data_IF_889529958784
#
_entry.id   IF_889529958784
#
_cell.length_a   1.000
_cell.length_b   1.000
_cell.length_c   1.000
_cell.angle_alpha   90.00
_cell.angle_beta   90.00
_cell.angle_gamma   90.00
#
_symmetry.space_group_name_H-M   'P 1'
#
loop_
_entity.id
_entity.type
_entity.pdbx_description
1 polymer ?
#
# COMPACT_ATOMS: atom_id res chain seq x y z
N UNK A 1 -13.92 -14.88 17.06
CA UNK A 1 -12.99 -16.27 17.31
C UNK A 1 -11.46 -16.30 16.67
N UNK A 2 -10.97 -15.64 17.42
CA UNK A 2 -9.26 -15.31 16.99
C UNK A 2 -8.69 -16.55 16.59
N UNK A 3 -8.16 -16.57 15.57
CA UNK A 3 -7.44 -18.06 14.86
C UNK A 3 -6.57 -18.22 16.31
N UNK A 4 -6.63 -19.29 16.94
CA UNK A 4 -5.85 -19.88 18.10
C UNK A 4 -3.88 -19.88 17.26
N UNK A 5 -3.52 -19.52 15.66
CA UNK A 5 -2.18 -19.17 15.95
C UNK A 5 -2.34 -17.72 15.11
N UNK A 6 -2.94 -16.72 15.35
CA UNK A 6 -3.03 -15.25 14.93
C UNK A 6 -1.70 -14.93 14.36
N UNK A 7 -1.26 -14.14 16.31
CA UNK A 7 0.14 -14.03 16.36
C UNK A 7 1.02 -14.97 16.04
N UNK A 8 1.31 -16.03 15.75
CA UNK A 8 2.62 -16.82 15.37
C UNK A 8 2.61 -16.50 13.61
N UNK A 9 1.24 -16.38 13.10
CA UNK A 9 1.29 -16.39 11.76
C UNK A 9 1.59 -14.89 11.24
N UNK A 10 1.46 -14.13 12.07
CA UNK A 10 2.18 -12.42 11.71
C UNK A 10 3.53 -12.16 12.27
N UNK A 11 3.92 -12.89 13.29
CA UNK A 11 5.12 -12.80 13.66
C UNK A 11 6.28 -13.52 12.62
N UNK A 12 5.78 -14.82 12.10
CA UNK A 12 6.43 -15.27 11.02
C UNK A 12 5.94 -14.60 10.22
N UNK A 13 4.97 -13.70 9.40
CA UNK A 13 4.76 -13.40 7.79
C UNK A 13 5.98 -11.67 8.00
N UNK A 14 6.01 -10.91 9.43
CA UNK A 14 6.92 -10.24 9.74
C UNK A 14 8.27 -10.65 9.47
N UNK A 15 8.84 -11.64 9.73
CA UNK A 15 9.71 -12.03 9.50
C UNK A 15 10.59 -12.84 8.26
N UNK A 16 9.42 -13.31 7.70
CA UNK A 16 9.45 -13.97 6.11
C UNK A 16 9.59 -12.07 5.27
N UNK A 17 8.91 -11.41 5.64
CA UNK A 17 9.18 -9.69 5.01
C UNK A 17 10.42 -9.42 4.90
N UNK A 18 10.72 -9.02 6.09
CA UNK A 18 12.21 -8.72 6.50
C UNK A 18 13.11 -9.43 6.10
N UNK A 19 13.61 -10.78 5.83
CA UNK A 19 14.36 -11.48 5.31
C UNK A 19 14.16 -12.07 3.57
N UNK A 20 12.98 -11.68 2.78
CA UNK A 20 12.87 -11.61 2.03
C UNK A 20 12.57 -12.96 1.41
N UNK A 21 11.52 -13.94 2.22
CA UNK A 21 11.35 -15.35 2.00
C UNK A 21 10.05 -15.63 1.84
N UNK A 22 10.02 -16.71 0.73
CA UNK A 22 9.11 -17.66 -0.07
C UNK A 22 8.31 -16.52 -0.67
N UNK A 23 7.07 -16.40 -0.49
CA UNK A 23 6.21 -15.31 -1.45
C UNK A 23 6.82 -13.64 -1.51
N UNK A 24 7.38 -13.71 -0.27
CA UNK A 24 7.89 -11.80 -0.09
C UNK A 24 8.80 -11.92 -0.90
N UNK A 25 9.99 -13.24 -1.74
CA UNK A 25 11.13 -13.29 -2.27
C UNK A 25 10.79 -12.46 -3.72
N UNK A 26 9.53 -12.55 -3.98
CA UNK A 26 8.96 -11.62 -5.34
C UNK A 26 8.75 -10.47 -5.47
N UNK A 27 8.63 -10.18 -4.15
CA UNK A 27 8.21 -8.58 -3.85
C UNK A 27 9.37 -8.15 -3.60
N UNK A 28 10.37 -8.46 -2.92
CA UNK A 28 11.77 -7.89 -2.24
C UNK A 28 12.47 -6.89 -3.55
N UNK A 29 11.85 -7.58 -4.72
CA UNK A 29 12.84 -6.94 -5.73
C UNK A 29 12.08 -5.48 -6.69
N UNK A 30 10.84 -5.03 -5.76
CA UNK A 30 9.91 -3.88 -6.28
C UNK A 30 10.16 -3.03 -4.95
N UNK A 31 10.42 -1.44 -4.60
CA UNK A 31 10.72 -0.64 -3.66
C UNK A 31 9.33 0.39 -4.12
N UNK A 32 8.39 0.15 -3.83
CA UNK A 32 7.70 1.06 -3.87
C UNK A 32 7.12 0.93 -2.34
N UNK A 33 6.47 2.27 -1.65
CA UNK A 33 6.49 2.58 -0.56
C UNK A 33 5.02 3.81 -0.58
N UNK A 34 4.87 3.59 0.74
CA UNK A 34 4.04 4.75 0.85
C UNK A 34 4.48 6.39 1.33
N UNK A 35 4.82 7.26 0.60
CA UNK A 35 5.36 8.60 1.23
C UNK A 35 4.89 9.08 2.33
N UNK A 36 3.50 9.37 2.42
CA UNK A 36 3.20 10.14 3.07
C UNK A 36 1.32 9.15 3.15
N UNK A 37 0.80 9.76 4.14
CA UNK A 37 -0.10 9.37 4.23
C UNK A 37 -0.92 10.65 5.03
N UNK A 38 -2.22 11.48 4.56
CA UNK A 38 -2.82 12.50 4.88
C UNK A 38 -4.46 12.07 5.49
N UNK A 39 -4.55 11.47 6.07
CA UNK A 39 -6.25 10.85 6.60
C UNK A 39 -6.83 12.02 7.39
N UNK A 40 -6.22 13.18 7.08
CA UNK A 40 -7.27 14.30 8.32
C UNK A 40 -7.64 15.46 7.14
N UNK A 41 -9.38 15.37 6.94
CA UNK A 41 -9.50 16.33 5.16
C UNK A 41 -9.60 17.84 6.08
N UNK A 42 -9.17 19.05 5.70
CA UNK A 42 -9.55 19.56 5.61
C UNK A 42 -11.30 20.10 6.13
N UNK A 43 -11.53 20.94 6.93
CA UNK A 43 -12.80 20.94 7.60
C UNK A 43 -13.68 19.74 7.98
N UNK A 44 -14.63 19.68 7.52
CA UNK A 44 -15.79 18.33 7.47
C UNK A 44 -15.28 17.23 6.96
N UNK A 45 -15.02 16.12 7.24
CA UNK A 45 -14.05 15.14 6.39
C UNK A 45 -15.68 14.11 5.72
N UNK A 46 -16.57 14.48 6.36
CA UNK A 46 -17.71 14.03 5.38
C UNK A 46 -18.32 14.33 4.19
N UNK A 47 -17.59 15.94 3.96
CA UNK A 47 -17.75 17.26 2.55
C UNK A 47 -16.94 16.99 2.18
N UNK A 48 -15.39 16.44 2.44
CA UNK A 48 -14.23 16.77 1.71
C UNK A 48 -13.33 15.69 1.91
N UNK A 49 -14.25 14.25 1.30
CA UNK A 49 -13.73 13.14 1.61
C UNK A 49 -12.05 12.91 0.33
N UNK A 50 -12.07 13.82 -1.07
CA UNK A 50 -11.01 13.60 -1.97
C UNK A 50 -9.94 14.30 -1.10
N UNK A 51 -9.88 15.19 -0.06
CA UNK A 51 -8.99 15.54 1.07
C UNK A 51 -8.39 14.50 1.93
N UNK A 52 -8.60 13.16 1.82
CA UNK A 52 -7.99 12.28 2.22
C UNK A 52 -7.16 11.28 1.04
N UNK A 53 -6.08 11.34 1.68
CA UNK A 53 -5.15 10.44 0.34
C UNK A 53 -3.93 10.07 1.31
N UNK A 54 -3.13 9.17 -0.08
CA UNK A 54 -1.56 8.42 -0.01
C UNK A 54 -0.85 8.98 -0.63
N UNK A 55 0.07 9.22 -0.59
CA UNK A 55 1.41 9.24 -1.58
C UNK A 55 2.18 8.26 -1.69
N UNK A 56 1.98 7.44 -2.90
CA UNK A 56 2.66 5.97 -3.04
C UNK A 56 4.06 6.56 -4.12
N UNK A 57 5.31 5.95 -3.45
CA UNK A 57 6.38 6.63 -4.31
C UNK A 57 6.68 5.17 -4.68
N UNK A 58 7.91 5.18 -6.24
CA UNK A 58 8.80 4.44 -6.79
C UNK A 58 10.01 4.84 -6.08
N UNK A 59 10.42 3.63 -5.20
CA UNK A 59 12.36 4.07 -5.02
C UNK A 59 13.22 3.22 -6.25
N UNK A 60 12.46 2.71 -7.44
CA UNK A 60 13.68 2.10 -8.39
C UNK A 60 13.73 3.13 -9.57
N UNK A 61 14.56 2.68 -9.89
CA UNK A 61 15.31 3.58 -11.14
C UNK A 61 14.28 2.86 -12.24
N UNK A 62 13.62 2.27 -12.37
CA UNK A 62 12.76 1.25 -13.46
C UNK A 62 11.18 2.02 -13.38
N UNK A 63 10.29 1.62 -13.81
CA UNK A 63 9.27 1.83 -14.40
C UNK A 63 8.29 0.26 -13.37
N UNK A 64 7.15 0.40 -12.33
CA UNK A 64 6.85 -0.79 -11.59
C UNK A 64 5.58 -0.85 -12.08
N UNK A 65 5.05 -1.77 -12.76
CA UNK A 65 3.62 -2.15 -13.07
C UNK A 65 2.97 -1.98 -12.12
N UNK A 66 1.51 -1.76 -11.61
CA UNK A 66 1.27 -1.72 -10.30
C UNK A 66 -0.49 -2.05 -10.95
N UNK A 67 -0.43 -2.28 -11.38
CA UNK A 67 -1.84 -3.34 -12.11
C UNK A 67 -2.66 -3.89 -11.18
N UNK A 68 -3.49 -3.96 -10.93
CA UNK A 68 -4.62 -5.10 -10.01
C UNK A 68 -3.99 -5.06 -8.57
N UNK A 69 -3.02 -4.48 -8.48
CA UNK A 69 -2.75 -3.83 -6.65
C UNK A 69 -3.80 -3.20 -6.17
N UNK A 70 -4.62 -3.91 -4.43
CA UNK A 70 -4.97 -3.52 -3.99
C UNK A 70 -4.47 -2.92 -2.52
N UNK A 71 -4.83 -1.28 -2.55
CA UNK A 71 -4.41 -0.38 -1.23
C UNK A 71 -5.67 -1.31 -0.57
N UNK A 72 -5.27 -1.69 0.75
CA UNK A 72 -6.37 -1.85 1.99
C UNK A 72 -5.55 -1.22 2.95
N UNK A 73 -7.21 -0.54 3.68
CA UNK A 73 -6.96 0.34 5.28
C UNK A 73 -7.39 -0.36 6.25
N UNK A 74 -7.15 0.09 7.31
CA UNK A 74 -7.74 -0.45 8.84
C UNK A 74 -9.24 -1.01 8.95
N UNK A 75 -10.13 0.17 8.21
CA UNK A 75 -11.36 -0.23 7.83
C UNK A 75 -11.90 -0.65 7.09
N UNK A 76 -11.39 -1.71 6.63
CA UNK A 76 -11.51 -2.86 5.71
C UNK A 76 -11.18 -2.65 4.02
N UNK A 77 -11.68 -1.04 3.72
CA UNK A 77 -11.72 -0.81 2.31
C UNK A 77 -10.68 -1.40 1.42
N UNK A 78 -11.31 -1.75 0.29
CA UNK A 78 -10.16 -1.81 -0.80
C UNK A 78 -10.53 -1.28 -2.19
N UNK A 79 -9.02 -0.40 -2.86
CA UNK A 79 -8.81 0.55 -3.35
C UNK A 79 -7.80 -0.51 -4.95
N UNK A 80 -8.42 -1.25 -5.88
CA UNK A 80 -7.91 -1.72 -6.80
C UNK A 80 -7.38 -0.99 -7.47
N UNK A 81 -6.25 -0.84 -7.87
CA UNK A 81 -5.51 0.41 -8.80
C UNK A 81 -5.69 -0.85 -10.21
N UNK A 82 -6.25 0.06 -11.28
CA UNK A 82 -6.36 -0.23 -12.86
C UNK A 82 -5.33 -0.25 -13.28
N UNK A 83 -5.13 -0.82 -15.01
CA UNK A 83 -4.16 -0.95 -15.52
C UNK A 83 -3.41 0.60 -15.29
N UNK A 84 -2.27 0.54 -14.86
CA UNK A 84 -1.81 2.09 -13.96
C UNK A 84 0.29 0.95 -14.23
N UNK A 85 0.81 2.05 -14.69
CA UNK A 85 2.50 2.33 -14.54
C UNK A 85 3.27 3.14 -13.53
N UNK A 86 3.49 3.01 -12.83
CA UNK A 86 4.13 4.03 -12.08
C UNK A 86 5.85 3.92 -12.39
N UNK A 87 6.04 5.13 -13.02
CA UNK A 87 7.08 5.71 -13.81
C UNK A 87 8.27 5.59 -13.04
N UNK A 88 9.77 5.55 -13.06
CA UNK A 88 10.90 5.46 -12.54
C UNK A 88 10.74 6.70 -11.70
N UNK A 89 11.49 6.56 -10.45
CA UNK A 89 11.25 7.65 -9.24
C UNK A 89 10.24 8.80 -9.33
N UNK A 90 8.79 8.69 -9.48
CA UNK A 90 7.59 9.40 -9.56
C UNK A 90 7.04 9.07 -8.38
N UNK A 91 5.98 10.24 -7.92
CA UNK A 91 4.86 9.71 -6.51
C UNK A 91 3.51 9.47 -7.63
N UNK A 92 2.57 9.13 -7.00
CA UNK A 92 1.36 8.87 -7.64
C UNK A 92 0.30 8.85 -6.19
N UNK A 93 -0.63 10.34 -6.20
CA UNK A 93 -1.66 10.16 -5.25
C UNK A 93 -2.65 9.59 -5.28
N UNK A 94 -3.52 8.61 -4.29
CA UNK A 94 -4.71 7.64 -4.87
C UNK A 94 -5.68 8.75 -3.53
N UNK A 95 -6.44 9.24 -3.56
CA UNK A 95 -7.67 10.06 -3.28
C UNK A 95 -8.84 8.80 -2.78
N UNK A 96 -9.73 9.04 -1.70
CA UNK A 96 -11.11 8.06 -1.43
C UNK A 96 -12.38 8.64 -2.31
N UNK A 97 -12.31 10.02 -3.07
CA UNK A 97 -12.93 9.96 -4.34
C UNK A 97 -12.59 9.38 -5.43
#
# INVERSE_FOLDING_TARGET
MAAKYRDRLLKAQKAAWQEALGIWARAAGRNVAIAEIHPDAEGNDWDNLCDEYIVIESRDDASVDLTGWIVYDEAHHRYLLPSFILQAKPTVTLRTC
#
